data_IF_481955996480
#
_entry.id   IF_481955996480
#
_cell.length_a   1.000
_cell.length_b   1.000
_cell.length_c   1.000
_cell.angle_alpha   90.00
_cell.angle_beta   90.00
_cell.angle_gamma   90.00
#
_symmetry.space_group_name_H-M   'P 1'
#
loop_
_entity.id
_entity.type
_entity.pdbx_description
1 polymer ?
#
# COMPACT_ATOMS: atom_id res chain seq x y z
N UNK A 1 13.93 20.11 -12.28
CA UNK A 1 12.17 20.68 -11.96
C UNK A 1 11.41 20.07 -10.59
N UNK A 2 10.64 20.78 -10.23
CA UNK A 2 10.58 20.67 -8.39
C UNK A 2 9.00 20.27 -8.54
N UNK A 3 8.54 19.81 -7.84
CA UNK A 3 7.50 19.24 -7.72
C UNK A 3 6.75 19.45 -6.41
N UNK A 4 5.45 19.53 -6.38
CA UNK A 4 4.32 20.17 -5.19
C UNK A 4 4.47 21.34 -4.70
N UNK A 5 4.35 22.05 -3.79
CA UNK A 5 4.22 23.32 -3.13
C UNK A 5 4.38 23.30 -1.62
N UNK A 6 4.90 24.82 -1.35
CA UNK A 6 4.83 25.45 0.03
C UNK A 6 6.24 24.35 0.73
N UNK A 7 6.19 23.89 1.85
CA UNK A 7 7.06 23.04 2.25
C UNK A 7 7.44 21.38 1.90
N UNK A 8 6.52 20.72 1.16
CA UNK A 8 6.50 19.87 0.57
C UNK A 8 6.71 20.13 -1.02
N UNK A 9 7.98 20.97 -1.51
CA UNK A 9 8.26 20.61 -2.94
C UNK A 9 9.56 19.73 -2.84
N UNK A 10 10.04 18.89 -3.94
CA UNK A 10 10.44 17.79 -4.09
C UNK A 10 11.13 17.57 -5.62
N UNK A 11 12.25 17.47 -5.61
CA UNK A 11 12.69 16.88 -7.16
C UNK A 11 12.76 15.36 -7.41
N UNK A 12 12.65 15.29 -8.31
CA UNK A 12 13.25 13.62 -8.63
C UNK A 12 14.58 13.00 -8.71
N UNK A 13 14.72 11.99 -8.23
CA UNK A 13 16.41 11.58 -8.50
C UNK A 13 16.10 10.77 -9.27
N UNK A 14 16.69 10.90 -10.49
CA UNK A 14 16.66 10.21 -11.80
C UNK A 14 17.85 8.98 -11.56
N UNK A 15 18.16 8.74 -10.86
CA UNK A 15 19.83 7.96 -10.92
C UNK A 15 18.99 6.65 -9.48
N UNK A 16 17.88 7.34 -9.39
CA UNK A 16 17.39 6.53 -7.86
C UNK A 16 17.29 5.12 -8.18
N UNK A 17 17.56 3.77 -7.62
CA UNK A 17 17.43 2.74 -7.92
C UNK A 17 18.28 1.89 -8.96
N UNK A 18 19.94 1.55 -8.93
CA UNK A 18 20.56 0.98 -9.73
C UNK A 18 20.12 -0.39 -9.62
N UNK A 19 19.92 -0.53 -10.59
CA UNK A 19 19.62 -2.52 -10.80
C UNK A 19 20.52 -3.48 -11.25
N UNK A 20 21.06 -4.29 -10.29
CA UNK A 20 21.91 -5.21 -11.15
C UNK A 20 21.56 -5.84 -12.45
N UNK A 21 22.64 -6.44 -13.09
CA UNK A 21 22.23 -7.47 -14.32
C UNK A 21 21.58 -8.49 -14.08
N UNK A 22 20.70 -8.79 -14.73
CA UNK A 22 19.79 -9.22 -14.79
C UNK A 22 18.22 -9.52 -14.23
N UNK A 23 18.53 -8.01 -13.25
CA UNK A 23 17.31 -7.59 -12.63
C UNK A 23 16.48 -6.83 -13.00
N UNK A 24 15.19 -6.49 -12.50
CA UNK A 24 14.46 -5.38 -13.41
C UNK A 24 13.18 -4.62 -12.64
N UNK A 25 12.71 -3.40 -13.04
CA UNK A 25 11.68 -2.85 -12.82
C UNK A 25 10.56 -3.30 -13.37
N UNK A 26 9.69 -4.31 -12.58
CA UNK A 26 8.51 -4.54 -13.36
C UNK A 26 7.24 -3.63 -12.81
N UNK A 27 6.02 -4.18 -12.30
CA UNK A 27 4.96 -3.62 -11.37
C UNK A 27 5.58 -3.53 -10.23
N UNK A 28 6.29 -2.23 -9.83
CA UNK A 28 6.10 -2.21 -8.23
C UNK A 28 5.24 -1.80 -7.77
N UNK A 29 4.27 -3.06 -6.71
CA UNK A 29 3.49 -2.91 -6.08
C UNK A 29 3.00 -2.33 -4.56
N UNK A 30 3.85 -2.69 -4.32
CA UNK A 30 4.32 -2.24 -2.25
C UNK A 30 5.88 -1.74 -2.43
N UNK A 31 5.81 -0.72 -1.64
CA UNK A 31 7.13 0.02 -0.78
C UNK A 31 7.26 0.12 0.69
N UNK A 32 8.06 -0.45 1.44
CA UNK A 32 8.43 -0.21 2.83
C UNK A 32 9.53 0.53 2.83
N UNK A 33 9.84 1.06 4.27
CA UNK A 33 11.17 1.83 4.08
C UNK A 33 11.53 1.26 5.75
N UNK A 34 12.50 0.49 6.33
CA UNK A 34 12.97 0.73 7.51
C UNK A 34 13.51 1.70 8.41
N UNK A 35 13.47 1.02 9.72
CA UNK A 35 14.54 2.08 10.48
C UNK A 35 15.34 2.93 10.01
N UNK A 36 16.43 1.90 9.29
CA UNK A 36 17.52 2.78 8.48
C UNK A 36 17.44 3.18 7.68
N UNK A 37 16.51 3.41 6.70
CA UNK A 37 16.23 4.20 5.82
C UNK A 37 16.35 3.38 4.12
N UNK A 38 16.34 1.88 4.84
CA UNK A 38 16.08 0.81 3.98
C UNK A 38 15.30 0.69 2.85
N UNK A 39 15.17 0.76 1.47
CA UNK A 39 13.98 1.06 0.91
C UNK A 39 13.38 -0.54 0.48
N UNK A 40 12.52 -1.26 0.43
CA UNK A 40 11.99 -2.26 0.44
C UNK A 40 10.76 -2.11 -0.81
N UNK A 41 11.54 -3.01 -2.11
CA UNK A 41 10.24 -2.73 -2.87
C UNK A 41 9.74 -4.89 -3.41
N UNK A 42 8.57 -4.62 -3.42
CA UNK A 42 7.75 -5.68 -3.74
C UNK A 42 7.24 -5.47 -5.05
N UNK A 43 7.61 -6.16 -5.75
CA UNK A 43 8.14 -5.86 -7.19
C UNK A 43 7.53 -7.25 -8.21
N UNK A 44 6.62 -7.26 -8.54
CA UNK A 44 6.30 -8.69 -10.31
C UNK A 44 7.33 -9.11 -11.32
N UNK A 45 8.40 -8.91 -11.06
CA UNK A 45 9.52 -9.46 -11.37
C UNK A 45 9.96 -11.02 -10.94
N UNK A 46 11.11 -11.62 -11.47
CA UNK A 46 11.66 -12.60 -11.21
C UNK A 46 12.35 -12.35 -9.37
N UNK A 47 12.63 -11.08 -9.22
CA UNK A 47 13.00 -10.67 -8.58
C UNK A 47 12.26 -10.16 -7.18
N UNK A 48 11.10 -10.83 -6.23
CA UNK A 48 9.86 -10.17 -6.20
C UNK A 48 9.82 -9.20 -5.05
N UNK A 49 11.06 -9.31 -4.17
CA UNK A 49 11.39 -8.68 -2.86
C UNK A 49 12.73 -7.82 -3.22
N UNK A 50 13.34 -6.98 -3.38
CA UNK A 50 14.11 -6.12 -3.55
C UNK A 50 14.63 -5.06 -2.51
N UNK A 51 15.56 -4.23 -2.10
CA UNK A 51 16.13 -4.05 -1.12
C UNK A 51 17.23 -2.81 -1.32
N UNK A 52 17.03 -1.53 -1.29
CA UNK A 52 17.98 -0.51 -1.76
C UNK A 52 18.29 0.28 -0.38
N UNK A 53 19.65 0.87 -0.33
CA UNK A 53 19.81 1.90 0.39
C UNK A 53 18.46 3.31 0.17
N UNK A 54 19.28 4.02 1.06
CA UNK A 54 18.04 5.53 0.91
C UNK A 54 18.62 6.08 -0.35
N UNK A 55 19.97 6.09 -0.84
CA UNK A 55 20.60 6.72 -2.04
C UNK A 55 20.62 6.06 -3.41
N UNK A 56 19.94 4.80 -3.32
CA UNK A 56 19.49 4.03 -4.69
C UNK A 56 20.65 2.80 -5.31
N UNK A 57 21.01 2.44 -3.85
CA UNK A 57 22.43 1.50 -4.05
C UNK A 57 21.51 0.19 -3.80
N UNK A 58 21.57 -0.91 -5.00
CA UNK A 58 20.85 -2.25 -4.56
C UNK A 58 21.87 -2.90 -3.79
N UNK A 59 21.03 -3.35 -2.38
CA UNK A 59 21.97 -4.50 -1.61
C UNK A 59 21.90 -5.64 -1.60
N UNK A 60 20.56 -6.41 -1.73
CA UNK A 60 20.00 -7.98 -2.25
C UNK A 60 18.57 -7.38 -2.88
N UNK A 61 18.58 -9.18 -3.01
CA UNK A 61 17.11 -9.68 -2.80
C UNK A 61 16.57 -10.68 -2.52
N UNK A 62 15.36 -11.00 -1.87
CA UNK A 62 15.19 -11.81 -1.44
C UNK A 62 15.02 -13.72 -2.35
N UNK A 63 15.17 -14.41 -1.76
CA UNK A 63 14.90 -15.91 -2.65
C UNK A 63 13.10 -16.18 -1.95
N UNK A 64 12.11 -15.72 -2.30
CA UNK A 64 11.12 -16.05 -2.17
C UNK A 64 9.98 -15.57 -3.40
N UNK A 65 8.65 -16.56 -3.34
CA UNK A 65 8.14 -16.37 -4.44
C UNK A 65 6.48 -16.11 -4.11
N UNK A 66 6.12 -15.23 -4.70
CA UNK A 66 4.51 -15.03 -4.42
C UNK A 66 4.00 -15.22 -6.07
N UNK A 67 2.24 -15.15 -5.65
CA UNK A 67 1.66 -15.97 -7.02
C UNK A 67 1.50 -14.24 -7.52
N UNK A 68 1.22 -13.43 -7.03
CA UNK A 68 1.00 -11.96 -7.30
C UNK A 68 1.47 -10.81 -6.12
N UNK A 69 2.90 -10.45 -6.04
CA UNK A 69 3.31 -9.03 -5.16
C UNK A 69 1.58 -8.00 -5.20
N UNK A 70 1.43 -7.46 -3.87
CA UNK A 70 0.47 -6.56 -3.31
C UNK A 70 0.83 -5.70 -3.11
N UNK A 71 0.71 -5.66 -1.58
CA UNK A 71 0.64 -4.76 -0.67
C UNK A 71 1.97 -5.15 0.46
N UNK A 72 2.33 -4.63 0.88
CA UNK A 72 3.72 -5.00 1.84
C UNK A 72 3.81 -4.04 3.03
N UNK A 73 4.38 -4.45 4.29
CA UNK A 73 4.49 -3.82 5.23
C UNK A 73 5.43 -4.11 6.39
N UNK A 74 6.51 -3.49 7.01
CA UNK A 74 7.13 -3.50 7.80
C UNK A 74 6.69 -3.42 9.20
N UNK A 75 6.25 -4.43 10.40
CA UNK A 75 5.19 -4.15 11.71
C UNK A 75 6.67 -3.19 12.33
N UNK A 76 6.25 -3.23 13.74
CA UNK A 76 7.02 -2.39 14.70
C UNK A 76 7.77 -3.32 15.63
N UNK A 77 7.57 -4.58 15.29
CA UNK A 77 8.31 -5.63 15.34
C UNK A 77 9.62 -6.02 14.85
N UNK A 78 9.54 -5.67 13.48
CA UNK A 78 10.89 -5.57 12.34
C UNK A 78 10.73 -7.02 11.67
N UNK A 79 9.40 -7.48 11.26
CA UNK A 79 8.76 -8.69 10.66
C UNK A 79 7.89 -7.86 9.40
N UNK A 80 8.53 -8.47 8.27
CA UNK A 80 7.54 -8.32 7.06
C UNK A 80 6.19 -8.63 6.70
N UNK A 81 5.24 -8.47 6.22
CA UNK A 81 4.01 -8.35 5.92
C UNK A 81 3.80 -8.74 4.23
N UNK A 82 3.08 -9.76 4.14
CA UNK A 82 3.12 -9.55 2.53
C UNK A 82 1.64 -10.01 2.05
N UNK A 83 0.87 -9.01 1.13
CA UNK A 83 -0.24 -9.36 0.58
C UNK A 83 -0.13 -10.20 -0.93
N UNK A 84 -0.56 -11.46 -0.78
CA UNK A 84 -0.09 -12.18 -2.22
C UNK A 84 -1.47 -12.22 -2.44
N UNK A 85 -1.99 -11.18 -3.46
CA UNK A 85 -3.45 -11.45 -4.04
C UNK A 85 -3.91 -12.61 -4.37
N UNK A 86 -3.31 -13.21 -5.31
CA UNK A 86 -4.15 -14.27 -6.28
C UNK A 86 -3.45 -15.72 -5.53
N UNK A 87 -3.05 -16.03 -4.46
CA UNK A 87 -3.04 -16.59 -3.28
C UNK A 87 -3.68 -16.83 -2.28
N UNK A 88 -4.95 -15.58 -2.11
CA UNK A 88 -6.01 -15.35 -1.65
C UNK A 88 -4.74 -14.97 0.25
N UNK A 89 -4.03 -15.26 0.65
CA UNK A 89 -3.33 -14.93 1.64
C UNK A 89 -2.33 -13.76 1.91
N UNK A 90 -2.16 -13.70 2.91
CA UNK A 90 -1.07 -12.72 3.43
C UNK A 90 0.05 -13.44 4.37
N UNK A 91 1.25 -13.00 4.21
CA UNK A 91 2.84 -13.73 4.62
C UNK A 91 3.28 -13.07 5.61
N UNK A 92 3.88 -13.33 6.78
CA UNK A 92 4.45 -12.80 7.64
C UNK A 92 5.92 -13.27 7.26
N UNK A 93 7.22 -12.90 7.58
CA UNK A 93 8.31 -13.18 7.34
C UNK A 93 9.20 -12.64 8.32
N UNK A 94 10.01 -13.09 8.81
CA UNK A 94 11.60 -12.49 9.96
C UNK A 94 12.60 -11.78 8.71
N UNK A 95 12.99 -10.94 8.97
CA UNK A 95 14.24 -10.11 8.32
C UNK A 95 15.63 -10.91 7.85
N UNK A 96 15.72 -12.69 8.52
CA UNK A 96 16.25 -13.73 7.84
C UNK A 96 15.72 -14.19 6.97
N UNK A 97 14.23 -13.78 6.20
CA UNK A 97 13.46 -14.43 5.63
C UNK A 97 13.18 -15.85 5.88
N UNK A 98 12.22 -16.51 6.92
CA UNK A 98 12.27 -17.21 7.26
C UNK A 98 10.29 -17.21 7.56
N UNK A 99 9.64 -17.72 6.73
CA UNK A 99 8.10 -17.70 7.29
C UNK A 99 7.44 -17.90 8.33
N UNK A 100 7.20 -16.90 9.07
CA UNK A 100 7.05 -17.15 10.50
C UNK A 100 5.41 -16.97 10.37
N UNK A 101 4.46 -16.82 9.48
CA UNK A 101 2.71 -16.69 9.70
C UNK A 101 1.97 -17.10 8.19
N UNK A 102 1.43 -17.72 8.04
CA UNK A 102 0.32 -17.52 6.67
C UNK A 102 -1.20 -17.63 7.53
N UNK A 103 -1.37 -16.65 6.65
CA UNK A 103 -2.86 -15.58 7.11
C UNK A 103 -4.05 -16.03 5.87
N UNK A 104 -5.40 -16.86 6.32
CA UNK A 104 -5.58 -17.76 4.63
C UNK A 104 -5.41 -19.01 4.65
N UNK A 105 -5.83 -19.42 3.41
CA UNK A 105 -5.22 -20.67 2.87
C UNK A 105 -5.08 -20.44 1.42
N UNK A 106 -3.94 -20.90 1.37
CA UNK A 106 -2.88 -20.63 -0.38
C UNK A 106 -4.07 -21.26 -1.29
N UNK A 107 -4.69 -20.50 -2.07
CA UNK A 107 -5.43 -20.23 -3.53
C UNK A 107 -6.37 -20.80 -3.45
N UNK A 108 -7.06 -20.25 -1.88
CA UNK A 108 -8.56 -20.57 -1.30
C UNK A 108 -9.15 -19.11 -1.12
N UNK A 109 -10.10 -19.22 -2.17
CA UNK A 109 -10.59 -17.72 -2.29
C UNK A 109 -11.98 -17.62 -0.79
N UNK A 110 -12.36 -16.73 -0.19
CA UNK A 110 -13.20 -16.90 0.33
C UNK A 110 -14.55 -16.64 -0.11
N UNK A 111 -15.76 -17.27 0.11
CA UNK A 111 -17.05 -17.30 -1.18
C UNK A 111 -17.92 -16.46 -0.78
N UNK A 112 -17.52 -15.26 -1.66
CA UNK A 112 -17.96 -13.70 -1.63
C UNK A 112 -18.75 -13.40 -2.84
N UNK A 113 -19.16 -14.61 -3.64
CA UNK A 113 -19.74 -14.98 -5.04
C UNK A 113 -18.99 -13.34 -6.10
N UNK A 114 -18.03 -13.75 -5.70
CA UNK A 114 -17.02 -12.63 -6.62
C UNK A 114 -16.73 -13.29 -8.10
N UNK A 115 -17.35 -13.22 -9.31
CA UNK A 115 -16.63 -13.60 -10.41
C UNK A 115 -15.94 -13.15 -11.66
N UNK A 116 -15.01 -12.16 -11.07
CA UNK A 116 -13.97 -11.93 -11.58
C UNK A 116 -13.16 -10.61 -12.71
N UNK A 117 -14.35 -9.78 -13.02
CA UNK A 117 -14.83 -9.12 -13.97
C UNK A 117 -15.42 -7.51 -13.63
N UNK A 118 -16.03 -7.82 -12.38
CA UNK A 118 -16.80 -6.26 -12.19
C UNK A 118 -16.68 -5.64 -10.85
N UNK A 119 -15.14 -5.86 -10.32
CA UNK A 119 -15.29 -5.37 -9.26
C UNK A 119 -16.56 -5.55 -7.90
N UNK A 120 -17.39 -5.89 -8.34
CA UNK A 120 -18.88 -6.13 -7.53
C UNK A 120 -18.78 -7.25 -6.58
N UNK A 121 -19.06 -7.26 -5.28
CA UNK A 121 -18.59 -8.54 -4.27
C UNK A 121 -20.24 -8.54 -4.19
N UNK A 122 -21.04 -9.65 -4.70
CA UNK A 122 -22.36 -9.99 -4.45
C UNK A 122 -22.68 -10.04 -2.73
N UNK A 123 -21.57 -11.23 -2.14
CA UNK A 123 -21.50 -11.01 -0.24
C UNK A 123 -20.48 -10.91 0.45
N UNK A 124 -19.77 -10.17 0.67
CA UNK A 124 -19.08 -10.08 1.62
C UNK A 124 -18.88 -10.88 2.45
N UNK A 125 -17.97 -11.17 2.87
CA UNK A 125 -17.40 -12.65 3.76
C UNK A 125 -16.27 -11.94 4.70
N UNK A 126 -15.83 -13.07 5.39
CA UNK A 126 -14.58 -13.16 6.13
C UNK A 126 -13.33 -13.47 5.01
N UNK A 127 -11.65 -13.25 6.10
CA UNK A 127 -10.87 -13.21 5.12
C UNK A 127 -10.22 -14.98 3.94
N UNK A 128 -9.71 -14.75 2.77
CA UNK A 128 -9.58 -13.83 1.89
C UNK A 128 -10.05 -14.08 0.73
N UNK A 129 -10.55 -12.80 0.29
CA UNK A 129 -10.66 -12.89 -1.50
C UNK A 129 -9.99 -11.91 -2.15
N UNK A 130 -8.29 -12.21 -2.85
CA UNK A 130 -7.92 -11.12 -3.69
C UNK A 130 -7.47 -9.66 -2.45
N UNK A 131 -6.57 -10.05 -1.22
CA UNK A 131 -5.96 -9.30 -0.16
C UNK A 131 -5.41 -7.88 -1.05
N UNK A 132 -5.20 -7.41 -1.12
CA UNK A 132 -4.61 -5.83 -1.23
C UNK A 132 -3.68 -5.28 -0.24
N UNK A 133 -4.07 -5.01 1.01
CA UNK A 133 -2.81 -4.23 1.64
C UNK A 133 -3.18 -5.32 3.23
N UNK A 134 -1.65 -4.35 4.05
CA UNK A 134 -1.84 -5.18 5.08
C UNK A 134 -0.84 -4.33 6.19
N UNK A 135 -1.16 -3.85 7.33
CA UNK A 135 -0.78 -3.11 8.52
C UNK A 135 -0.77 -3.73 9.81
N UNK A 136 -0.01 -3.26 10.32
CA UNK A 136 -0.07 -3.98 12.09
C UNK A 136 0.32 -2.76 12.94
N UNK A 137 -0.25 -2.70 14.09
CA UNK A 137 -0.57 -2.06 15.32
C UNK A 137 1.02 -1.97 15.95
N UNK A 138 0.83 -1.52 17.54
CA UNK A 138 2.02 -1.48 18.01
C UNK A 138 1.55 -2.53 18.90
N UNK A 139 0.51 -3.22 19.23
CA UNK A 139 -0.01 -4.50 20.17
C UNK A 139 -0.03 -5.75 19.66
N UNK A 140 0.27 -5.48 18.25
CA UNK A 140 0.81 -6.74 17.23
C UNK A 140 -0.62 -6.90 16.37
N UNK A 141 -1.58 -6.52 16.64
CA UNK A 141 -2.75 -6.81 15.85
C UNK A 141 -2.35 -6.52 14.22
N UNK A 142 -3.16 -7.28 13.23
CA UNK A 142 -3.03 -7.07 11.79
C UNK A 142 -3.89 -7.17 11.48
N UNK A 143 -4.03 -6.15 10.57
CA UNK A 143 -5.38 -5.25 9.92
C UNK A 143 -4.70 -5.39 8.36
N UNK A 144 -6.33 -6.16 7.66
CA UNK A 144 -5.73 -6.36 6.26
C UNK A 144 -7.03 -5.74 5.74
N UNK A 145 -6.70 -5.22 4.09
CA UNK A 145 -7.79 -4.80 3.28
C UNK A 145 -7.76 -5.62 2.36
N UNK A 146 -8.77 -6.00 2.26
CA UNK A 146 -9.57 -7.46 0.95
C UNK A 146 -10.33 -6.98 0.45
N UNK A 147 -9.98 -6.45 -1.24
CA UNK A 147 -10.66 -5.28 -2.13
C UNK A 147 -11.26 -5.90 -3.16
N UNK A 148 -10.16 -6.95 -4.23
CA UNK A 148 -10.56 -7.38 -5.00
C UNK A 148 -11.75 -8.16 -5.73
N UNK A 149 -11.95 -8.76 -4.56
CA UNK A 149 -12.76 -10.28 -4.44
C UNK A 149 -13.68 -10.20 -3.26
N UNK A 150 -13.38 -9.71 -2.22
CA UNK A 150 -14.09 -8.67 -1.45
C UNK A 150 -14.27 -7.63 -1.00
N UNK A 151 -15.22 -7.14 0.03
CA UNK A 151 -15.45 -5.44 0.03
C UNK A 151 -15.18 -5.07 1.46
N UNK A 152 -14.20 -5.80 2.37
CA UNK A 152 -14.28 -5.35 3.97
C UNK A 152 -12.39 -5.10 4.24
N UNK A 153 -12.54 -5.05 5.60
CA UNK A 153 -11.19 -5.13 6.01
C UNK A 153 -11.16 -5.86 7.07
N UNK A 154 -10.57 -6.75 7.47
CA UNK A 154 -9.44 -7.90 8.68
C UNK A 154 -9.17 -7.35 9.63
N UNK A 155 -9.34 -7.61 10.94
CA UNK A 155 -8.61 -7.47 12.14
C UNK A 155 -8.03 -8.99 12.55
N UNK A 156 -6.67 -9.66 12.92
CA UNK A 156 -6.72 -10.62 12.89
C UNK A 156 -5.63 -10.33 14.33
N UNK A 157 -5.20 -11.07 15.46
CA UNK A 157 -3.93 -11.31 16.35
C UNK A 157 -2.85 -11.76 15.76
N UNK A 158 -1.69 -11.50 16.10
CA UNK A 158 -0.63 -11.91 16.17
C UNK A 158 -0.17 -12.74 15.76
N UNK A 159 -1.05 -14.13 16.06
CA UNK A 159 -0.76 -15.13 15.58
C UNK A 159 -2.11 -15.79 14.79
N UNK A 160 -2.77 -14.65 13.75
CA UNK A 160 -3.18 -15.20 12.75
C UNK A 160 -4.55 -15.39 13.23
N UNK A 161 -5.35 -15.21 14.43
CA UNK A 161 -6.63 -15.54 14.75
C UNK A 161 -7.29 -14.43 14.46
N UNK A 162 -8.93 -14.83 13.46
CA UNK A 162 -9.73 -13.53 13.21
C UNK A 162 -10.00 -13.28 14.39
N UNK A 163 -10.18 -11.57 14.79
CA UNK A 163 -10.90 -10.74 15.83
C UNK A 163 -12.33 -10.36 14.97
N UNK A 164 -11.94 -9.55 14.33
CA UNK A 164 -13.37 -9.45 13.49
C UNK A 164 -13.26 -8.90 12.34
N UNK A 165 -14.08 -8.33 11.43
CA UNK A 165 -14.52 -7.86 9.64
C UNK A 165 -15.74 -7.17 9.66
N UNK A 166 -15.39 -5.76 9.04
CA UNK A 166 -16.08 -4.45 8.39
C UNK A 166 -15.95 -4.42 7.09
N UNK A 167 -17.06 -3.49 7.21
CA UNK A 167 -17.21 -3.65 5.59
C UNK A 167 -18.37 -4.13 4.69
N UNK A 168 -19.17 -3.47 3.70
CA UNK A 168 -20.03 -4.16 2.72
C UNK A 168 -19.82 -3.09 1.29
N UNK A 169 -20.39 -3.91 0.58
CA UNK A 169 -20.24 -3.71 -0.76
C UNK A 169 -21.18 -2.70 -0.37
N UNK A 170 -20.81 -1.37 -1.85
CA UNK A 170 -21.57 -0.02 -2.02
C UNK A 170 -20.56 1.18 -2.56
N UNK A 171 -20.93 1.96 -2.20
CA UNK A 171 -20.85 3.59 -2.32
C UNK A 171 -21.31 4.43 -1.53
N UNK A 172 -22.63 4.18 -1.22
CA UNK A 172 -23.25 5.81 -0.46
C UNK A 172 -23.21 5.72 0.82
N UNK A 173 -22.73 5.26 1.77
CA UNK A 173 -22.85 4.89 3.21
C UNK A 173 -21.68 4.67 3.45
N UNK A 174 -20.91 6.07 4.92
CA UNK A 174 -19.62 5.07 5.52
C UNK A 174 -19.52 3.30 5.77
N UNK A 175 -18.52 2.97 5.48
CA UNK A 175 -18.18 1.54 5.43
C UNK A 175 -18.78 0.69 4.68
N UNK A 176 -19.03 1.31 3.39
CA UNK A 176 -19.39 1.03 2.14
C UNK A 176 -17.93 1.24 1.66
N UNK A 177 -17.85 0.19 0.58
CA UNK A 177 -16.24 0.18 0.06
C UNK A 177 -16.58 -0.83 -1.68
N UNK A 178 -16.07 -0.05 -2.26
CA UNK A 178 -15.25 -0.41 -3.59
C UNK A 178 -14.34 -0.70 -3.86
N UNK A 179 -13.91 -1.68 -3.98
CA UNK A 179 -12.47 -2.18 -3.85
C UNK A 179 -11.54 -1.49 -2.77
N UNK A 180 -11.60 -1.94 -1.47
CA UNK A 180 -10.80 -1.33 -0.73
C UNK A 180 -9.13 -1.80 -0.45
N UNK A 181 -8.60 -0.59 -0.87
CA UNK A 181 -6.72 -1.16 -1.80
C UNK A 181 -5.77 -0.85 -0.63
N UNK A 182 -5.55 0.31 -0.23
CA UNK A 182 -4.34 0.47 0.57
C UNK A 182 -4.59 0.65 2.09
N UNK A 183 -4.41 0.11 2.89
CA UNK A 183 -4.26 0.32 4.66
C UNK A 183 -3.25 0.99 5.43
N UNK A 184 -3.44 2.31 5.97
CA UNK A 184 -2.28 2.62 7.31
C UNK A 184 -3.06 2.73 8.24
N UNK A 185 -1.90 3.12 9.16
CA UNK A 185 -2.37 3.29 10.29
C UNK A 185 -2.09 4.20 11.26
N UNK A 186 -2.05 6.10 11.13
CA UNK A 186 -1.85 7.24 11.81
C UNK A 186 -1.42 7.04 13.10
N UNK A 187 -0.58 8.50 12.76
CA UNK A 187 -0.23 8.77 14.39
C UNK A 187 -0.88 8.53 15.43
N UNK A 188 -2.50 8.61 15.54
CA UNK A 188 -3.40 8.76 16.34
C UNK A 188 -3.57 7.12 17.04
N UNK A 189 -3.69 6.09 16.33
CA UNK A 189 -3.99 4.78 15.68
C UNK A 189 -5.50 4.53 14.74
N UNK A 190 -5.41 5.51 14.25
CA UNK A 190 -6.73 5.04 13.27
C UNK A 190 -6.29 4.64 12.04
N UNK A 191 -7.16 3.90 11.50
CA UNK A 191 -7.46 3.12 10.74
C UNK A 191 -7.70 3.63 9.39
N UNK A 192 -6.97 4.18 8.10
CA UNK A 192 -6.99 4.90 7.03
C UNK A 192 -6.94 3.75 5.93
N UNK A 193 -8.58 3.31 5.20
CA UNK A 193 -8.57 2.67 4.13
C UNK A 193 -9.12 3.13 2.48
N UNK A 194 -7.91 3.23 1.71
CA UNK A 194 -8.05 3.45 0.97
C UNK A 194 -9.71 3.08 -0.06
N UNK A 195 -10.41 3.72 -0.05
CA UNK A 195 -11.69 3.05 -1.30
C UNK A 195 -11.71 3.87 -2.71
N UNK A 196 -10.39 2.84 -3.19
CA UNK A 196 -10.27 3.27 -4.31
C UNK A 196 -11.26 3.49 -5.46
N UNK A 197 -12.39 2.58 -5.92
CA UNK A 197 -13.70 2.71 -6.87
C UNK A 197 -14.39 3.91 -6.58
N UNK A 198 -14.38 4.08 -4.69
CA UNK A 198 -15.19 5.42 -4.65
C UNK A 198 -14.72 6.99 -4.33
N UNK A 199 -13.48 6.88 -4.59
CA UNK A 199 -12.39 7.80 -4.88
C UNK A 199 -12.20 8.76 -3.41
N UNK A 200 -11.89 7.79 -2.43
CA UNK A 200 -11.97 8.09 -0.69
C UNK A 200 -11.19 7.77 -0.14
N UNK A 201 -10.92 8.15 1.00
CA UNK A 201 -10.19 7.56 2.09
C UNK A 201 -11.54 7.94 2.95
N UNK A 202 -11.85 6.09 3.84
CA UNK A 202 -12.44 6.35 5.01
C UNK A 202 -11.46 6.16 6.60
N UNK A 203 -11.76 6.30 7.17
CA UNK A 203 -10.94 7.01 8.44
C UNK A 203 -11.76 5.68 9.60
N UNK A 204 -11.39 4.91 10.61
CA UNK A 204 -12.37 4.22 11.35
C UNK A 204 -11.18 3.90 12.54
N UNK A 205 -11.47 3.71 14.14
CA UNK A 205 -10.46 3.01 15.04
C UNK A 205 -10.54 1.94 14.83
N UNK A 206 -9.71 1.49 15.90
CA UNK A 206 -9.33 -0.24 15.44
C UNK A 206 -10.42 -1.14 16.06
N UNK A 207 -11.23 -0.50 16.38
CA UNK A 207 -12.64 -1.53 16.99
C UNK A 207 -13.97 -1.14 15.36
N UNK A 208 -13.10 -0.56 14.28
CA UNK A 208 -14.27 -0.58 12.59
C UNK A 208 -14.56 0.30 12.98
N UNK A 209 -15.21 1.36 14.01
CA UNK A 209 -16.10 2.39 14.26
C UNK A 209 -15.89 3.36 13.55
N UNK A 210 -16.22 3.68 12.20
CA UNK A 210 -16.48 5.16 11.46
C UNK A 210 -16.03 5.86 12.26
N UNK A 211 -14.86 7.02 12.08
CA UNK A 211 -14.57 8.34 12.35
C UNK A 211 -14.78 8.81 11.16
N UNK A 212 -14.48 9.59 10.16
CA UNK A 212 -15.00 10.17 9.11
C UNK A 212 -14.10 10.12 7.83
N UNK A 213 -14.18 10.77 6.95
CA UNK A 213 -13.70 10.26 5.30
C UNK A 213 -13.00 11.38 4.72
N UNK A 214 -12.23 11.15 3.81
CA UNK A 214 -11.62 12.55 3.29
C UNK A 214 -12.07 12.20 1.39
N UNK A 215 -12.42 13.05 0.63
CA UNK A 215 -12.41 12.52 -0.63
C UNK A 215 -11.48 13.64 -1.66
N UNK A 216 -12.06 13.84 -3.17
CA UNK A 216 -11.14 13.92 -4.02
C UNK A 216 -10.14 13.57 -4.27
N UNK A 217 -10.17 12.30 -4.23
CA UNK A 217 -8.99 11.42 -4.89
C UNK A 217 -8.98 10.98 -6.57
N UNK A 218 -8.61 10.83 -7.42
CA UNK A 218 -8.10 9.69 -8.25
C UNK A 218 -7.77 8.09 -8.17
N UNK A 219 -8.81 7.58 -7.35
CA UNK A 219 -8.40 6.30 -7.41
C UNK A 219 -7.41 5.95 -6.50
N UNK A 220 -7.90 6.45 -5.18
CA UNK A 220 -6.27 6.23 -3.99
C UNK A 220 -6.03 4.48 -4.13
N UNK A 221 -4.99 4.61 -4.04
CA UNK A 221 -4.32 3.09 -3.91
C UNK A 221 -3.77 2.99 -2.71
N UNK A 222 -2.58 3.56 -1.96
CA UNK A 222 -1.49 3.61 -0.34
C UNK A 222 -1.84 4.76 -0.62
N UNK A 223 -1.67 4.67 1.40
CA UNK A 223 -1.28 5.79 1.92
C UNK A 223 -0.51 5.78 3.30
N UNK A 224 0.90 6.41 3.16
CA UNK A 224 1.62 6.59 4.10
C UNK A 224 1.88 7.65 5.46
N UNK A 225 2.43 7.95 6.26
CA UNK A 225 1.88 8.54 7.07
C UNK A 225 2.95 9.62 7.46
N UNK A 226 3.40 10.55 7.51
CA UNK A 226 4.68 11.18 8.31
C UNK A 226 4.99 11.27 9.33
N UNK A 227 5.95 11.76 9.64
CA UNK A 227 6.03 12.07 11.09
C UNK A 227 5.60 13.19 11.90
N UNK A 228 4.74 14.22 11.28
CA UNK A 228 4.35 15.24 11.68
C UNK A 228 2.42 15.09 11.48
N UNK A 229 2.43 13.82 11.38
CA UNK A 229 1.12 13.47 10.93
C UNK A 229 0.38 13.61 9.50
N UNK A 230 1.39 14.28 8.94
CA UNK A 230 1.07 13.93 7.07
C UNK A 230 0.62 13.25 6.53
N UNK A 231 -0.30 12.60 5.57
CA UNK A 231 -0.76 11.43 4.67
C UNK A 231 -0.20 12.29 3.74
N UNK A 232 0.03 11.05 2.75
CA UNK A 232 1.23 10.83 1.50
C UNK A 232 0.08 9.78 0.96
N UNK A 233 -0.27 10.17 -0.38
CA UNK A 233 -1.95 9.03 -1.45
C UNK A 233 -1.03 8.97 -2.29
N UNK A 234 -0.63 7.80 -2.87
CA UNK A 234 -0.66 7.36 -4.11
C UNK A 234 -2.20 7.52 -5.10
N UNK A 235 -2.03 7.63 -6.01
CA UNK A 235 -3.70 7.51 -6.73
C UNK A 235 -3.08 6.93 -8.54
N UNK A 236 -4.13 5.96 -8.33
CA UNK A 236 -3.78 5.20 -9.78
C UNK A 236 -4.10 6.13 -11.13
N UNK A 237 -4.83 7.09 -11.33
CA UNK A 237 -4.55 7.82 -12.21
C UNK A 237 -3.99 9.08 -12.10
N UNK A 238 -2.53 8.73 -12.32
CA UNK A 238 -1.42 9.38 -12.67
C UNK A 238 -0.99 10.71 -11.20
N UNK A 239 -1.58 10.54 -10.19
CA UNK A 239 -1.36 11.19 -9.20
C UNK A 239 -1.04 10.89 -7.60
N UNK A 240 0.15 12.12 -6.86
CA UNK A 240 0.27 11.69 -5.71
C UNK A 240 -0.46 13.26 -4.60
N UNK A 241 -1.16 13.00 -3.69
CA UNK A 241 -1.66 13.90 -3.23
C UNK A 241 -0.92 14.27 -1.66
N UNK A 242 -0.76 14.96 -0.80
CA UNK A 242 0.31 15.60 0.84
C UNK A 242 -0.90 16.08 1.48
N UNK A 243 -1.63 15.75 2.33
CA UNK A 243 -2.48 16.50 3.23
C UNK A 243 -1.75 16.60 4.66
N UNK A 244 -2.89 17.32 5.67
CA UNK A 244 -2.31 17.69 6.81
C UNK A 244 -3.20 16.60 7.67
N UNK A 245 -3.15 16.45 8.96
CA UNK A 245 -3.80 15.35 9.75
C UNK A 245 -5.23 15.98 9.87
N UNK A 246 -5.64 17.14 9.36
CA UNK A 246 -7.28 16.99 9.34
C UNK A 246 -7.62 17.09 7.85
N UNK A 247 -6.92 16.71 7.31
CA UNK A 247 -7.36 16.41 5.38
C UNK A 247 -7.27 17.32 4.49
N UNK A 248 -6.40 18.46 4.85
CA UNK A 248 -6.27 19.63 3.92
C UNK A 248 -4.95 19.48 3.05
N UNK A 249 -5.19 20.06 1.84
CA UNK A 249 -4.08 19.86 0.47
C UNK A 249 -3.26 20.57 1.04
N UNK A 250 -2.19 19.79 1.58
CA UNK A 250 -0.85 20.79 1.42
C UNK A 250 0.18 20.48 -0.07
N UNK A 251 0.38 19.69 -1.08
CA UNK A 251 0.46 19.65 -1.93
C UNK A 251 -0.14 18.54 -2.99
N UNK A 252 0.10 18.78 -4.05
CA UNK A 252 -0.66 17.40 -5.25
C UNK A 252 0.06 18.18 -6.47
N UNK A 253 0.22 16.79 -7.01
CA UNK A 253 0.90 16.74 -8.79
C UNK A 253 0.75 15.72 -9.11
N UNK A 254 1.00 15.70 -10.50
CA UNK A 254 0.59 14.60 -11.83
C UNK A 254 -0.62 15.05 -11.83
N UNK A 255 -1.24 14.66 -13.23
CA UNK A 255 -2.71 15.05 -13.38
C UNK A 255 -2.94 13.86 -14.78
N UNK A 256 -1.45 13.99 -15.51
CA UNK A 256 -1.83 12.91 -16.90
C UNK A 256 -1.13 11.98 -16.67
N UNK A 257 -1.45 10.68 -17.33
CA UNK A 257 -0.50 9.55 -17.87
C UNK A 257 1.06 10.13 -18.86
N UNK A 258 2.16 9.91 -17.63
CA UNK A 258 3.53 10.52 -18.18
C UNK A 258 4.57 9.62 -17.97
N UNK A 259 5.67 9.10 -18.97
CA UNK A 259 6.97 8.07 -18.61
C UNK A 259 7.89 9.52 -17.72
N UNK A 260 7.60 10.53 -17.69
CA UNK A 260 9.00 11.86 -17.80
C UNK A 260 8.96 11.51 -16.54
N UNK A 261 10.11 11.64 -15.96
CA UNK A 261 10.76 11.71 -14.71
C UNK A 261 9.80 12.94 -13.62
N UNK A 262 9.15 12.41 -12.53
CA UNK A 262 8.37 13.08 -11.79
C UNK A 262 6.78 13.52 -11.77
N UNK A 263 6.36 13.05 -13.32
CA UNK A 263 5.14 12.43 -13.57
C UNK A 263 4.39 10.97 -13.42
N UNK A 264 3.41 10.48 -13.66
CA UNK A 264 3.07 9.63 -13.57
C UNK A 264 2.44 8.52 -14.41
N UNK A 265 2.44 7.48 -14.37
CA UNK A 265 1.95 6.28 -15.27
C UNK A 265 0.55 5.69 -14.68
N UNK A 266 0.75 4.92 -13.44
CA UNK A 266 -0.26 4.14 -12.10
C UNK A 266 0.44 4.52 -11.23
N UNK A 267 0.48 5.31 -10.07
CA UNK A 267 1.40 5.27 -9.05
C UNK A 267 0.49 4.21 -8.13
N UNK A 268 1.20 3.46 -7.36
CA UNK A 268 0.36 2.14 -6.72
C UNK A 268 0.96 2.56 -4.86
N UNK A 269 2.14 1.72 -4.67
CA UNK A 269 2.61 1.57 -3.31
C UNK A 269 3.71 2.95 -3.42
N UNK A 270 2.97 3.44 -2.16
CA UNK A 270 3.92 4.61 -1.42
C UNK A 270 4.38 4.85 -0.04
N UNK A 271 5.67 4.91 0.05
CA UNK A 271 6.30 5.63 1.65
C UNK A 271 7.18 6.31 1.29
N UNK A 272 7.25 7.24 2.80
CA UNK A 272 7.99 8.33 3.03
C UNK A 272 9.47 7.91 4.25
N UNK A 273 10.86 8.22 3.92
CA UNK A 273 11.60 7.80 5.35
C UNK A 273 12.00 9.24 5.82
N UNK A 274 12.51 8.84 6.96
CA UNK A 274 13.02 9.97 8.34
C UNK A 274 13.02 11.42 7.66
N UNK A 275 13.97 11.40 6.49
CA UNK A 275 14.18 12.84 6.10
C UNK A 275 13.10 13.20 5.13
N UNK A 276 11.55 12.69 5.01
CA UNK A 276 10.54 13.07 4.12
C UNK A 276 10.42 13.22 2.65
N UNK A 277 11.86 12.40 2.42
CA UNK A 277 11.83 11.71 0.80
C UNK A 277 11.23 10.74 0.52
N UNK A 278 9.98 10.64 -0.56
CA UNK A 278 8.93 10.48 -1.09
C UNK A 278 9.56 8.78 -2.11
N UNK A 279 9.19 7.66 -1.87
CA UNK A 279 9.03 6.80 -3.12
C UNK A 279 8.12 5.91 -3.79
N UNK A 280 7.92 6.24 -4.99
CA UNK A 280 6.49 5.64 -5.17
C UNK A 280 6.91 4.51 -6.66
N UNK A 281 6.31 3.54 -5.90
CA UNK A 281 6.07 2.50 -7.19
C UNK A 281 4.91 2.38 -8.27
N UNK A 282 5.58 2.08 -9.27
CA UNK A 282 4.11 2.56 -10.58
C UNK A 282 4.13 0.86 -10.85
N UNK A 283 2.78 0.42 -10.90
CA UNK A 283 2.48 -0.39 -11.74
C UNK A 283 1.71 -0.40 -13.14
N UNK A 284 1.14 -1.41 -13.37
CA UNK A 284 0.64 -1.57 -14.97
C UNK A 284 1.67 -1.13 -16.25
N UNK A 285 1.33 0.04 -17.00
CA UNK A 285 2.31 0.24 -17.59
C UNK A 285 3.81 1.28 -17.08
N UNK A 286 3.65 1.83 -16.15
CA UNK A 286 4.52 2.39 -15.26
C UNK A 286 6.33 2.01 -14.82
N UNK A 287 5.68 0.85 -14.72
CA UNK A 287 6.69 -0.42 -14.00
C UNK A 287 8.19 -0.13 -13.92
N UNK A 288 8.13 1.11 -12.55
CA UNK A 288 9.07 1.56 -12.39
C UNK A 288 8.87 2.20 -10.98
N UNK A 289 10.08 2.63 -9.88
CA UNK A 289 9.79 3.37 -8.82
C UNK A 289 10.71 4.35 -8.84
N UNK A 290 10.08 5.45 -8.47
CA UNK A 290 10.59 7.43 -8.51
C UNK A 290 11.14 7.35 -6.61
N UNK A 291 11.93 7.73 -6.74
CA UNK A 291 12.30 8.84 -5.41
C UNK A 291 12.25 10.30 -5.54
N UNK A 292 11.49 10.82 -4.54
CA UNK A 292 11.50 12.58 -4.48
C UNK A 292 12.22 12.99 -3.46
N UNK A 293 13.15 13.71 -3.56
CA UNK A 293 14.05 14.53 -2.63
C UNK A 293 13.58 15.89 -1.99
N UNK A 294 13.11 15.67 -0.69
CA UNK A 294 12.31 17.17 -0.03
C UNK A 294 13.53 18.41 -0.24
N UNK A 295 12.78 19.17 -0.58
CA UNK A 295 13.33 20.54 -0.66
C UNK A 295 13.14 21.74 1.05
#
# INVERSE_FOLDING_TARGET
MTFGSGDYTYEVDKNWGQLPEGHEFNQVAGVAIDKNDDVYLFNRSAHQVMIFSSQGEFKKSWDVSFANPHGMHIGPDGNFYFADRDDHIVLKYSPDQELLLTLGQKGVASDTGYEGDLMVVPNPAGPFNLPTGVVVNDEGDIFVSDGYGNSRFHRLTSDGSLIDTWGEAGKSNPMDFHLPHGIGIDNEGRLAVCDRENHRIQFTDQEGIFLYMWSDFKQPTDIAFGQNGEAYVSELQHRISILDKDGNLLARWGEESSHEPGQFVAPHGIAVDSKGDLYVGEVLEGQRIQKFIRK
#
